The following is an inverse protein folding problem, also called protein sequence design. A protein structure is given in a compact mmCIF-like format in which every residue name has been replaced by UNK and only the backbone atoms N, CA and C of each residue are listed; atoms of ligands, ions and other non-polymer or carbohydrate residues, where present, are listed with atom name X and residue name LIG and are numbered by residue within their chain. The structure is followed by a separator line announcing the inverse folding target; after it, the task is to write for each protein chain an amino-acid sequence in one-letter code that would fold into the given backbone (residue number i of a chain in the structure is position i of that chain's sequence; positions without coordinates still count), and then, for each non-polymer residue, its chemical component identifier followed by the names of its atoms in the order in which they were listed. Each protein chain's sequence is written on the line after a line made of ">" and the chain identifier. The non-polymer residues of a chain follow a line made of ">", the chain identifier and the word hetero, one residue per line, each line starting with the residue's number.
data_IF_402632430900
#
_entry.id   IF_402632430900
#
_cell.length_a   1.000
_cell.length_b   1.000
_cell.length_c   1.000
_cell.angle_alpha   90.00
_cell.angle_beta   90.00
_cell.angle_gamma   90.00
#
_symmetry.space_group_name_H-M   'P 1'
#
loop_
_entity.id
_entity.type
_entity.pdbx_description
1 polymer ?
#
# COMPACT_ATOMS: atom_id res chain seq x y z
N UNK A 1 -0.33 -37.29 1.09
CA UNK A 1 -1.58 -36.61 0.55
C UNK A 1 -1.66 -35.78 1.19
N UNK A 2 -1.09 -34.41 0.17
CA UNK A 2 -1.24 -33.71 0.85
C UNK A 2 -2.67 -32.73 1.14
N UNK A 3 -2.97 -32.63 2.28
CA UNK A 3 -4.50 -31.67 2.96
C UNK A 3 -4.93 -30.63 1.78
N UNK A 4 -6.02 -30.66 1.14
CA UNK A 4 -7.11 -29.84 0.09
C UNK A 4 -6.98 -28.40 0.84
N UNK A 5 -5.98 -27.35 0.98
CA UNK A 5 -6.41 -26.07 1.28
C UNK A 5 -7.75 -25.79 0.61
N UNK A 6 -8.48 -25.16 0.63
CA UNK A 6 -9.41 -24.68 -0.17
C UNK A 6 -9.36 -22.94 0.31
N UNK A 7 -9.06 -22.49 -1.20
CA UNK A 7 -8.66 -20.80 -0.69
C UNK A 7 -10.22 -20.20 -0.26
N UNK A 8 -10.03 -19.27 0.60
CA UNK A 8 -11.62 -18.13 0.66
C UNK A 8 -11.84 -17.38 -0.57
N UNK A 9 -12.56 -16.49 -0.59
CA UNK A 9 -13.51 -15.63 -1.89
C UNK A 9 -12.33 -15.11 -2.59
N UNK A 10 -11.74 -14.16 -2.00
CA UNK A 10 -10.49 -13.99 -2.54
C UNK A 10 -8.96 -14.08 -2.35
N UNK A 11 -8.20 -14.31 -3.64
CA UNK A 11 -7.35 -15.11 -3.86
C UNK A 11 -5.88 -13.68 -4.37
N UNK A 12 -5.48 -13.48 -2.93
CA UNK A 12 -4.32 -12.86 -3.00
C UNK A 12 -2.79 -13.48 -3.98
N UNK A 13 -2.69 -12.73 -4.84
CA UNK A 13 -0.80 -13.80 -5.34
C UNK A 13 -0.24 -12.41 -5.29
N UNK A 14 0.46 -12.78 -4.43
CA UNK A 14 2.41 -11.85 -4.62
C UNK A 14 3.30 -12.53 -4.12
N UNK A 15 4.13 -13.09 -5.00
CA UNK A 15 5.08 -13.95 -5.20
C UNK A 15 6.46 -13.10 -4.65
N UNK A 16 6.34 -12.25 -4.51
CA UNK A 16 8.07 -11.70 -3.89
C UNK A 16 7.43 -10.50 -2.75
N UNK A 17 7.24 -11.46 -1.64
CA UNK A 17 7.18 -11.06 -0.43
C UNK A 17 8.81 -10.46 0.42
N UNK A 18 8.40 -9.30 1.15
CA UNK A 18 9.29 -8.65 2.25
C UNK A 18 9.47 -8.42 3.17
N UNK A 19 10.91 -8.64 4.11
CA UNK A 19 10.44 -8.32 5.45
C UNK A 19 10.66 -6.44 5.46
N UNK A 20 9.94 -5.53 5.81
CA UNK A 20 9.86 -4.20 5.87
C UNK A 20 10.44 -3.78 7.47
N UNK A 21 11.44 -2.96 7.23
CA UNK A 21 12.56 -1.92 8.08
C UNK A 21 11.88 -0.78 7.98
N UNK A 22 11.60 0.18 9.27
CA UNK A 22 11.03 1.38 8.69
C UNK A 22 12.31 2.06 9.56
N UNK A 23 13.06 3.06 9.54
CA UNK A 23 13.97 3.67 10.02
C UNK A 23 13.80 5.31 10.16
N UNK A 24 13.55 5.76 11.31
CA UNK A 24 12.98 7.15 11.97
C UNK A 24 14.36 8.22 11.88
N UNK A 25 14.41 9.25 11.33
CA UNK A 25 16.20 10.13 11.11
C UNK A 25 15.55 11.86 12.09
N UNK A 26 16.15 12.37 12.51
CA UNK A 26 15.97 13.96 12.57
C UNK A 26 15.70 14.61 11.20
N UNK A 27 17.00 14.19 10.68
CA UNK A 27 17.83 14.38 9.46
C UNK A 27 17.97 13.36 8.94
N UNK A 28 18.19 13.03 7.39
CA UNK A 28 18.71 12.44 6.40
C UNK A 28 19.53 12.55 5.87
N UNK A 29 21.16 12.63 6.14
CA UNK A 29 21.94 13.31 5.34
C UNK A 29 22.84 12.21 4.28
N UNK A 30 22.79 12.22 3.07
CA UNK A 30 23.38 11.48 2.18
C UNK A 30 24.99 11.07 2.48
N UNK A 31 25.46 10.67 2.07
CA UNK A 31 27.26 10.15 2.35
C UNK A 31 27.61 10.16 3.82
N UNK A 32 27.16 10.84 4.60
CA UNK A 32 27.25 10.67 5.91
C UNK A 32 26.63 9.43 7.65
N UNK A 33 27.69 9.27 8.10
CA UNK A 33 26.85 8.21 9.26
C UNK A 33 25.86 8.62 9.67
N UNK A 34 24.40 8.31 9.66
CA UNK A 34 22.96 8.42 9.97
C UNK A 34 22.75 7.56 11.36
N UNK A 35 22.18 8.29 12.26
CA UNK A 35 21.84 7.76 13.27
C UNK A 35 20.37 7.40 13.57
N UNK A 36 19.47 6.43 13.28
CA UNK A 36 17.60 6.51 13.92
C UNK A 36 17.31 6.60 15.13
N UNK A 37 16.28 7.28 15.17
CA UNK A 37 15.78 7.71 16.46
C UNK A 37 15.21 6.71 16.96
N UNK A 38 14.42 6.04 15.57
CA UNK A 38 13.34 5.25 16.23
C UNK A 38 13.62 3.79 14.73
N UNK A 39 13.08 2.62 15.07
CA UNK A 39 13.35 1.75 14.17
C UNK A 39 11.56 1.15 14.24
N UNK A 40 11.03 0.92 13.49
CA UNK A 40 9.81 -0.54 13.21
C UNK A 40 10.21 -2.05 12.72
N UNK A 41 9.49 -2.97 12.63
CA UNK A 41 9.26 -3.74 11.83
C UNK A 41 7.96 -4.74 11.38
N UNK A 42 7.91 -4.53 10.27
CA UNK A 42 6.44 -5.18 9.63
C UNK A 42 7.04 -6.44 8.50
N UNK A 43 5.79 -6.94 8.13
CA UNK A 43 6.14 -7.48 6.27
C UNK A 43 5.89 -6.11 5.56
N UNK A 44 5.86 -6.86 4.15
CA UNK A 44 5.94 -5.85 3.29
C UNK A 44 6.03 -6.80 2.04
N UNK A 45 5.31 -5.71 0.74
CA UNK A 45 5.35 -6.37 -0.78
C UNK A 45 3.90 -6.63 -0.81
N UNK A 46 3.57 -5.92 -2.16
CA UNK A 46 2.24 -5.82 -2.77
C UNK A 46 1.13 -6.59 -2.06
N UNK A 47 1.52 -7.80 -2.36
CA UNK A 47 0.58 -8.99 -1.82
C UNK A 47 0.31 -8.85 -0.75
N UNK A 48 1.03 -8.53 0.39
CA UNK A 48 1.31 -8.87 1.99
C UNK A 48 0.61 -7.48 2.18
N UNK A 49 0.93 -6.63 1.71
CA UNK A 49 0.20 -4.85 1.93
C UNK A 49 -1.86 -5.05 1.56
N UNK A 50 -1.28 -5.72 0.31
CA UNK A 50 -2.92 -6.00 -0.05
C UNK A 50 -3.95 -6.28 1.36
N UNK A 51 -3.03 -7.96 1.59
CA UNK A 51 -3.95 -8.91 2.69
C UNK A 51 -4.15 -8.00 4.09
N UNK A 52 -3.24 -7.33 4.54
CA UNK A 52 -3.57 -6.35 5.48
C UNK A 52 -4.31 -5.17 5.65
N UNK A 53 -4.39 -4.71 4.32
CA UNK A 53 -5.34 -3.91 4.28
C UNK A 53 -6.94 -4.11 4.27
N UNK A 54 -6.88 -5.02 3.26
CA UNK A 54 -8.31 -6.51 3.71
C UNK A 54 -8.64 -7.02 4.82
N UNK A 55 -7.80 -7.46 5.80
CA UNK A 55 -8.06 -7.55 7.36
C UNK A 55 -8.08 -6.24 7.85
N UNK A 56 -7.28 -5.16 7.96
CA UNK A 56 -7.72 -4.25 8.62
C UNK A 56 -8.47 -3.72 8.34
N UNK A 57 -9.70 -3.69 6.84
CA UNK A 57 -11.00 -3.53 6.45
C UNK A 57 -12.55 -4.32 7.25
N UNK A 58 -11.79 -5.15 8.11
CA UNK A 58 -12.76 -5.84 8.75
C UNK A 58 -13.29 -7.16 7.89
N UNK A 59 -12.18 -8.20 6.75
CA UNK A 59 -12.56 -9.05 6.28
C UNK A 59 -11.48 -10.09 6.15
N UNK A 60 -10.83 -10.55 7.18
CA UNK A 60 -9.76 -11.32 7.17
C UNK A 60 -10.16 -13.07 6.57
N UNK A 61 -11.17 -13.28 6.81
CA UNK A 61 -12.31 -14.82 6.62
C UNK A 61 -12.14 -14.93 5.30
N UNK A 62 -12.04 -13.90 4.24
CA UNK A 62 -12.45 -13.62 2.90
C UNK A 62 -11.36 -14.02 1.73
N UNK A 63 -10.28 -13.87 2.69
CA UNK A 63 -8.66 -13.57 1.80
C UNK A 63 -7.95 -14.84 2.33
N UNK A 64 -7.04 -15.44 1.16
CA UNK A 64 -6.15 -16.54 1.25
C UNK A 64 -4.61 -15.68 0.28
N UNK A 65 -3.82 -15.41 1.01
CA UNK A 65 -2.55 -15.17 0.28
C UNK A 65 -1.25 -16.25 -0.14
N UNK A 66 -1.18 -16.20 -1.29
CA UNK A 66 -0.29 -17.23 -1.50
C UNK A 66 0.64 -16.36 -2.01
N UNK A 67 2.31 -16.82 -1.65
CA UNK A 67 3.11 -16.12 -1.53
C UNK A 67 4.78 -16.98 -1.30
N UNK A 68 5.85 -16.96 -1.88
CA UNK A 68 7.05 -17.53 -1.34
C UNK A 68 8.05 -16.44 -0.18
N UNK A 69 8.45 -17.69 0.71
CA UNK A 69 9.00 -17.40 2.19
C UNK A 69 10.16 -18.02 2.08
N UNK A 70 11.65 -17.49 2.45
CA UNK A 70 12.84 -18.62 2.55
C UNK A 70 13.65 -17.85 3.88
N UNK A 71 14.26 -18.80 4.44
CA UNK A 71 14.98 -18.37 6.09
C UNK A 71 14.92 -18.02 6.96
N UNK A 72 15.39 -17.74 7.89
CA UNK A 72 15.01 -16.83 9.25
C UNK A 72 14.03 -15.30 8.86
N UNK A 73 14.51 -14.81 8.19
CA UNK A 73 13.01 -13.79 7.27
C UNK A 73 11.68 -14.01 7.05
N UNK A 74 11.81 -15.63 6.20
CA UNK A 74 10.20 -15.86 5.91
C UNK A 74 9.97 -16.51 7.02
N UNK A 75 10.37 -17.29 7.89
CA UNK A 75 10.03 -18.00 9.93
C UNK A 75 9.03 -16.31 10.17
N UNK A 76 9.82 -15.02 10.47
CA UNK A 76 9.49 -14.01 10.85
C UNK A 76 8.07 -13.44 10.41
N UNK A 77 8.24 -13.33 8.62
CA UNK A 77 6.81 -13.31 8.46
C UNK A 77 5.99 -14.11 8.23
N UNK A 78 5.94 -15.58 8.50
CA UNK A 78 4.66 -16.51 8.85
C UNK A 78 4.65 -16.45 10.48
N UNK A 79 5.06 -16.41 11.20
CA UNK A 79 4.67 -16.01 12.69
C UNK A 79 3.93 -14.38 12.70
N UNK A 80 4.19 -13.27 11.80
CA UNK A 80 3.52 -12.10 12.01
C UNK A 80 2.17 -12.56 11.17
N UNK A 81 1.75 -13.37 10.49
CA UNK A 81 0.81 -13.74 9.72
C UNK A 81 0.02 -14.74 10.20
N UNK A 82 0.73 -15.35 11.20
CA UNK A 82 -0.13 -16.04 11.94
C UNK A 82 -0.96 -15.45 12.98
N UNK A 83 0.07 -14.31 13.81
CA UNK A 83 -0.14 -13.33 15.03
C UNK A 83 -1.08 -12.83 14.27
N UNK A 84 -1.39 -12.51 13.21
CA UNK A 84 -3.06 -11.82 12.66
C UNK A 84 -4.13 -12.32 12.29
N UNK A 85 -3.82 -13.83 12.41
CA UNK A 85 -4.91 -14.46 11.55
C UNK A 85 -5.22 -14.64 10.31
N UNK A 86 -4.17 -14.11 9.63
CA UNK A 86 -4.05 -14.06 8.00
C UNK A 86 -4.01 -15.69 7.49
N UNK A 87 -5.03 -16.21 6.90
CA UNK A 87 -4.95 -17.38 5.65
C UNK A 87 -3.71 -16.84 4.97
N UNK A 88 -2.55 -18.06 4.92
CA UNK A 88 -2.04 -17.78 3.77
C UNK A 88 -1.34 -19.54 3.10
N UNK A 89 -0.66 -19.54 2.22
CA UNK A 89 -0.40 -20.83 1.57
C UNK A 89 1.12 -20.06 0.93
N UNK A 90 2.11 -20.68 1.38
CA UNK A 90 3.56 -20.62 1.33
C UNK A 90 4.79 -21.25 0.78
N UNK A 91 4.78 -21.04 -0.92
CA UNK A 91 6.30 -22.10 -1.10
C UNK A 91 7.64 -21.58 -0.55
N UNK A 92 7.93 -22.54 -0.15
CA UNK A 92 9.53 -22.27 0.59
C UNK A 92 10.08 -22.25 -0.42
N UNK A 93 11.19 -21.32 -0.05
CA UNK A 93 12.23 -21.10 -0.96
C UNK A 93 13.58 -21.45 -0.02
N UNK A 94 14.76 -22.01 -1.02
CA UNK A 94 15.89 -22.39 -0.69
C UNK A 94 17.00 -20.39 0.47
N UNK A 95 16.58 -19.79 -0.69
CA UNK A 95 16.76 -18.25 -0.36
C UNK A 95 16.04 -17.52 0.90
N UNK A 96 17.00 -16.74 1.14
CA UNK A 96 16.09 -15.82 2.38
C UNK A 96 14.97 -14.96 1.97
N UNK A 97 14.22 -14.73 1.99
CA UNK A 97 13.19 -13.50 2.23
C UNK A 97 14.07 -12.18 2.00
N UNK A 98 14.12 -11.27 1.35
CA UNK A 98 14.41 -10.03 0.73
C UNK A 98 13.85 -8.84 2.46
N UNK A 99 15.16 -8.24 2.68
CA UNK A 99 13.72 -6.95 3.57
C UNK A 99 14.34 -5.45 2.69
N UNK A 100 13.16 -4.81 2.42
CA UNK A 100 12.80 -3.55 2.72
C UNK A 100 13.08 -2.59 3.48
N UNK A 101 13.97 -1.78 3.14
CA UNK A 101 14.44 -0.65 4.56
C UNK A 101 13.93 0.95 3.56
N UNK A 102 13.13 1.77 4.43
CA UNK A 102 12.27 2.52 4.28
C UNK A 102 13.20 3.43 5.14
N UNK A 103 13.52 4.87 4.64
CA UNK A 103 14.16 5.62 5.73
C UNK A 103 13.02 6.89 5.82
N UNK A 104 12.92 7.35 7.26
CA UNK A 104 11.72 8.57 7.14
C UNK A 104 12.59 9.64 7.86
N UNK A 105 12.71 10.82 7.33
CA UNK A 105 13.20 11.83 7.60
C UNK A 105 12.43 13.15 8.07
N UNK A 106 12.36 13.09 9.76
CA UNK A 106 11.38 14.21 10.23
C UNK A 106 11.36 15.47 9.93
N UNK A 107 12.69 15.96 9.31
CA UNK A 107 12.73 17.33 9.41
C UNK A 107 12.18 17.73 7.81
N UNK A 108 12.36 16.79 6.40
CA UNK A 108 12.03 17.25 5.75
C UNK A 108 10.88 16.66 5.13
N UNK A 109 10.37 15.58 6.42
CA UNK A 109 8.95 14.88 6.04
C UNK A 109 9.08 14.32 4.33
N UNK A 110 10.01 13.60 4.33
CA UNK A 110 10.45 13.09 2.89
C UNK A 110 10.80 11.39 3.12
N UNK A 111 10.35 10.19 2.19
CA UNK A 111 11.03 9.32 2.52
C UNK A 111 11.92 8.80 1.37
N UNK A 112 12.93 7.61 1.93
CA UNK A 112 13.48 6.85 0.98
C UNK A 112 13.47 5.65 1.21
N UNK A 113 13.34 4.74 -0.35
CA UNK A 113 13.18 3.22 0.09
C UNK A 113 14.46 2.55 -0.66
N UNK A 114 15.29 1.63 0.35
CA UNK A 114 16.30 0.71 -0.03
C UNK A 114 15.82 -0.68 -0.03
N UNK A 115 16.00 -0.95 -1.28
CA UNK A 115 15.33 -2.61 -1.56
C UNK A 115 16.74 -3.04 -1.94
N UNK A 116 16.30 -4.51 -1.01
CA UNK A 116 17.12 -5.42 -1.56
C UNK A 116 17.19 -6.49 -2.89
N UNK A 117 18.08 -6.60 -2.96
CA UNK A 117 17.60 -7.75 -4.10
C UNK A 117 17.39 -9.32 -3.63
N UNK A 118 16.27 -9.61 -4.26
CA UNK A 118 15.38 -10.86 -4.45
C UNK A 118 16.15 -11.94 -4.53
N UNK A 119 16.83 -13.22 -3.63
CA UNK A 119 17.16 -13.88 -4.30
C UNK A 119 16.55 -15.05 -5.72
N UNK A 120 17.57 -15.26 -6.32
CA UNK A 120 17.18 -16.38 -7.81
C UNK A 120 16.32 -17.41 -7.03
N UNK A 121 14.92 -17.46 -7.53
CA UNK A 121 14.26 -18.78 -7.42
C UNK A 121 14.92 -19.77 -8.42
N UNK A 122 15.00 -21.15 -8.29
CA UNK A 122 15.03 -21.95 -8.97
C UNK A 122 13.91 -22.58 -9.69
N UNK A 123 14.58 -23.43 -10.89
CA UNK A 123 13.50 -24.20 -11.36
C UNK A 123 11.94 -24.83 -11.31
N UNK A 124 12.36 -25.25 -9.69
CA UNK A 124 11.86 -26.04 -8.86
C UNK A 124 10.95 -25.59 -7.80
N UNK A 125 11.10 -24.55 -7.61
CA UNK A 125 10.35 -23.35 -6.79
C UNK A 125 9.64 -22.54 -7.41
N UNK A 126 9.69 -21.92 -8.95
CA UNK A 126 8.89 -21.97 -9.61
C UNK A 126 7.96 -22.20 -10.12
N UNK A 127 8.35 -23.90 -10.51
CA UNK A 127 7.28 -24.80 -10.69
C UNK A 127 5.99 -24.90 -9.69
N UNK A 128 6.58 -24.92 -8.46
CA UNK A 128 5.99 -25.49 -7.26
C UNK A 128 4.80 -24.53 -7.05
N UNK A 129 5.63 -23.10 -6.88
CA UNK A 129 4.65 -21.72 -7.12
C UNK A 129 3.27 -21.85 -8.18
N UNK A 130 3.85 -22.14 -9.20
CA UNK A 130 2.75 -22.16 -10.20
C UNK A 130 1.77 -23.41 -10.02
N UNK A 131 2.15 -24.51 -9.84
CA UNK A 131 1.16 -25.68 -9.10
C UNK A 131 0.61 -25.14 -8.40
N UNK A 132 0.72 -24.77 -7.05
CA UNK A 132 0.39 -24.70 -6.10
C UNK A 132 -0.77 -23.07 -6.01
N UNK A 133 -0.04 -22.01 -7.53
CA UNK A 133 -1.92 -21.13 -7.87
C UNK A 133 -2.78 -21.94 -8.82
N UNK A 134 -2.20 -22.84 -9.26
CA UNK A 134 -3.25 -23.62 -10.14
C UNK A 134 -4.04 -24.71 -9.22
N UNK A 135 -3.52 -25.17 -7.92
CA UNK A 135 -4.06 -25.72 -7.40
C UNK A 135 -5.31 -25.51 -6.90
N UNK A 136 -4.52 -24.07 -5.84
CA UNK A 136 -5.92 -23.14 -5.26
C UNK A 136 -7.44 -22.88 -6.46
N UNK A 137 -6.74 -22.39 -7.38
CA UNK A 137 -7.48 -21.99 -8.08
C UNK A 137 -8.81 -23.10 -8.86
N UNK A 138 -8.33 -24.27 -8.79
CA UNK A 138 -8.86 -25.38 -8.94
C UNK A 138 -9.80 -26.18 -7.90
N UNK A 139 -9.55 -25.98 -6.87
CA UNK A 139 -10.21 -26.65 -5.38
C UNK A 139 -10.88 -24.97 -4.94
N UNK A 140 -10.24 -23.61 -4.98
CA UNK A 140 -11.91 -22.93 -5.02
C UNK A 140 -12.23 -22.64 -6.21
N UNK A 141 -12.37 -23.37 -7.54
CA UNK A 141 -13.53 -22.94 -8.66
C UNK A 141 -14.76 -22.41 -8.31
N UNK A 142 -15.52 -22.97 -7.07
CA UNK A 142 -16.90 -22.60 -6.97
C UNK A 142 -16.87 -22.09 -5.38
N UNK A 143 -15.78 -21.46 -4.97
CA UNK A 143 -15.92 -20.27 -4.14
C UNK A 143 -14.85 -19.05 -4.23
N UNK A 144 -13.97 -19.33 -5.30
CA UNK A 144 -13.57 -18.31 -5.68
C UNK A 144 -14.38 -17.14 -6.47
N UNK A 145 -14.30 -15.94 -6.27
CA UNK A 145 -15.04 -14.30 -6.34
C UNK A 145 -14.21 -13.31 -6.95
N UNK A 146 -13.01 -13.40 -6.29
CA UNK A 146 -11.75 -12.66 -6.76
C UNK A 146 -10.65 -13.17 -6.95
N UNK A 147 -9.54 -13.41 -7.83
CA UNK A 147 -8.22 -12.93 -8.11
C UNK A 147 -7.82 -12.02 -8.01
N UNK A 148 -6.20 -11.70 -7.18
CA UNK A 148 -5.86 -10.44 -7.44
C UNK A 148 -4.25 -10.73 -7.33
N UNK A 149 -3.41 -10.44 -8.59
CA UNK A 149 -2.17 -10.47 -8.96
C UNK A 149 -1.47 -9.35 -8.39
N UNK A 150 -0.88 -9.10 -7.44
CA UNK A 150 -0.37 -7.68 -6.62
C UNK A 150 1.64 -8.07 -6.73
N UNK A 151 2.08 -7.05 -7.35
CA UNK A 151 3.39 -6.82 -7.30
C UNK A 151 4.27 -7.82 -8.14
N UNK A 152 5.42 -7.40 -8.56
CA UNK A 152 6.20 -8.11 -9.48
C UNK A 152 6.60 -9.23 -9.51
N UNK A 153 7.31 -10.31 -9.99
CA UNK A 153 7.74 -11.45 -9.91
C UNK A 153 8.95 -11.61 -9.11
N UNK A 154 9.44 -12.64 -8.33
CA UNK A 154 11.16 -12.87 -7.55
C UNK A 154 11.86 -13.04 -9.15
N UNK A 155 13.26 -12.68 -9.13
CA UNK A 155 14.29 -13.12 -9.57
C UNK A 155 14.06 -14.55 -9.74
N UNK A 156 13.88 -15.21 -11.31
CA UNK A 156 13.65 -16.78 -11.68
C UNK A 156 12.41 -16.83 -11.93
N UNK A 157 10.97 -16.29 -11.37
CA UNK A 157 10.19 -16.69 -12.08
C UNK A 157 10.34 -15.81 -12.99
N UNK A 158 9.65 -15.83 -14.49
CA UNK A 158 9.09 -14.90 -15.54
C UNK A 158 8.13 -14.44 -15.90
N UNK A 159 7.33 -13.63 -16.64
CA UNK A 159 6.40 -12.87 -16.64
C UNK A 159 5.20 -14.15 -17.40
N UNK A 160 5.74 -15.32 -17.73
CA UNK A 160 4.90 -16.45 -17.83
C UNK A 160 3.89 -16.46 -16.85
N UNK A 161 4.73 -16.54 -15.39
CA UNK A 161 4.13 -17.00 -14.41
C UNK A 161 2.41 -16.55 -13.88
N UNK A 162 2.52 -14.97 -13.96
CA UNK A 162 1.07 -14.76 -14.09
C UNK A 162 0.05 -14.26 -15.22
N UNK A 163 1.12 -14.66 -16.47
CA UNK A 163 -0.26 -15.26 -17.71
C UNK A 163 -0.68 -16.71 -17.68
N UNK A 164 0.13 -17.66 -17.33
CA UNK A 164 -0.21 -18.74 -16.93
C UNK A 164 -1.00 -18.66 -15.60
N UNK A 165 -0.54 -18.27 -15.12
CA UNK A 165 -2.24 -17.85 -13.66
C UNK A 165 -3.70 -17.31 -14.19
N UNK A 166 -3.38 -16.28 -15.00
CA UNK A 166 -4.42 -15.37 -15.61
C UNK A 166 -5.37 -16.27 -16.38
N UNK A 167 -4.80 -17.28 -17.09
CA UNK A 167 -5.51 -18.28 -18.12
C UNK A 167 -6.20 -19.10 -17.63
N UNK A 168 -6.13 -19.57 -16.24
CA UNK A 168 -6.66 -20.59 -15.18
C UNK A 168 -8.27 -19.47 -14.90
N UNK A 169 -8.19 -18.87 -14.98
CA UNK A 169 -9.44 -17.89 -14.03
C UNK A 169 -10.79 -18.55 -14.56
N UNK A 170 -11.38 -18.99 -13.33
CA UNK A 170 -12.63 -19.18 -13.47
C UNK A 170 -13.95 -18.69 -14.16
N UNK A 171 -14.84 -19.02 -14.48
CA UNK A 171 -15.93 -18.35 -14.86
C UNK A 171 -16.37 -18.03 -13.79
N UNK A 172 -17.18 -16.45 -13.72
CA UNK A 172 -17.71 -15.66 -12.70
C UNK A 172 -16.73 -15.34 -11.83
N UNK A 173 -15.25 -15.39 -11.97
CA UNK A 173 -14.62 -15.02 -10.96
C UNK A 173 -14.24 -13.31 -11.12
N UNK A 174 -13.34 -12.50 -10.78
CA UNK A 174 -13.07 -11.11 -11.01
C UNK A 174 -11.09 -11.20 -11.18
N UNK A 175 -10.59 -11.03 -12.10
CA UNK A 175 -8.95 -11.15 -12.38
C UNK A 175 -8.49 -9.82 -12.44
N UNK A 176 -8.24 -9.07 -11.07
CA UNK A 176 -7.41 -7.67 -10.55
C UNK A 176 -5.91 -8.15 -11.00
N UNK A 177 -5.34 -6.98 -11.58
CA UNK A 177 -3.70 -6.81 -11.78
C UNK A 177 -3.59 -5.80 -11.14
N UNK A 178 -2.55 -5.47 -10.20
CA UNK A 178 -1.48 -4.72 -9.85
C UNK A 178 -0.13 -5.26 -10.15
N UNK A 179 0.52 -5.22 -11.58
CA UNK A 179 1.66 -5.49 -11.45
C UNK A 179 2.06 -4.74 -13.08
N UNK A 180 3.08 -4.46 -13.52
CA UNK A 180 3.26 -3.41 -14.73
C UNK A 180 4.52 -3.97 -15.28
N UNK A 181 5.35 -4.63 -15.12
CA UNK A 181 6.65 -5.66 -15.59
C UNK A 181 5.46 -6.85 -16.67
N UNK A 182 6.39 -6.58 -17.81
CA UNK A 182 5.66 -7.65 -18.34
C UNK A 182 4.24 -8.04 -18.95
N UNK A 183 3.71 -6.43 -18.27
CA UNK A 183 2.23 -6.18 -18.18
C UNK A 183 1.16 -6.84 -19.53
N UNK A 184 2.29 -6.11 -20.67
CA UNK A 184 1.26 -6.62 -22.00
C UNK A 184 0.97 -8.44 -22.32
N UNK A 185 1.82 -9.04 -21.97
CA UNK A 185 1.85 -10.84 -22.11
C UNK A 185 0.62 -11.15 -20.99
N UNK A 186 0.28 -10.57 -19.93
CA UNK A 186 -0.31 -10.73 -18.73
C UNK A 186 -1.99 -10.36 -19.83
N UNK A 187 -2.03 -9.13 -19.88
CA UNK A 187 -3.43 -8.48 -20.73
C UNK A 187 -3.53 -9.48 -22.02
N UNK A 188 -2.42 -9.75 -22.53
CA UNK A 188 -3.02 -10.63 -24.05
C UNK A 188 -3.97 -11.87 -23.90
N UNK A 189 -3.71 -12.22 -22.67
CA UNK A 189 -4.98 -13.41 -21.81
C UNK A 189 -6.19 -13.14 -22.05
N UNK A 190 -6.60 -11.77 -22.51
CA UNK A 190 -8.24 -11.26 -22.52
C UNK A 190 -9.02 -11.75 -21.22
N UNK A 191 -8.05 -12.13 -19.94
CA UNK A 191 -8.83 -12.75 -18.92
C UNK A 191 -8.93 -11.90 -17.67
N UNK A 192 -7.76 -10.61 -17.60
CA UNK A 192 -8.09 -9.32 -16.87
C UNK A 192 -9.24 -8.42 -16.94
N UNK A 193 -9.44 -8.28 -15.57
CA UNK A 193 -11.11 -7.42 -15.82
C UNK A 193 -11.01 -6.33 -15.38
N UNK A 194 -9.40 -5.48 -14.43
CA UNK A 194 -9.09 -4.96 -14.08
C UNK A 194 -7.62 -4.71 -13.60
N UNK A 195 -7.12 -3.64 -14.62
CA UNK A 195 -5.76 -3.02 -14.29
C UNK A 195 -5.95 -2.10 -13.43
N UNK A 196 -4.98 -1.60 -12.89
CA UNK A 196 -4.38 -0.49 -11.84
C UNK A 196 -3.54 -0.46 -12.01
N UNK A 197 -2.38 0.87 -12.42
CA UNK A 197 -1.62 1.64 -12.47
C UNK A 197 -1.36 2.89 -11.75
N UNK A 198 -0.27 3.12 -11.53
CA UNK A 198 -0.23 4.73 -11.17
C UNK A 198 0.13 5.40 -12.35
N UNK A 199 0.07 6.36 -12.46
CA UNK A 199 0.45 7.55 -13.51
C UNK A 199 1.40 7.49 -14.32
N UNK A 200 2.73 7.09 -14.03
CA UNK A 200 4.40 7.29 -14.65
C UNK A 200 4.04 5.69 -14.58
N UNK A 201 3.59 4.68 -14.36
CA UNK A 201 3.05 3.39 -14.96
C UNK A 201 1.99 3.06 -16.33
N UNK A 202 1.50 4.05 -16.05
CA UNK A 202 0.19 4.24 -17.08
C UNK A 202 0.94 4.30 -18.24
N UNK A 203 1.57 5.60 -18.18
CA UNK A 203 2.14 6.27 -19.12
C UNK A 203 3.84 5.97 -19.72
N UNK A 204 4.02 5.03 -18.94
CA UNK A 204 5.31 3.85 -19.82
C UNK A 204 4.89 2.34 -20.47
N UNK A 205 3.64 2.49 -19.83
CA UNK A 205 2.94 1.14 -20.56
C UNK A 205 2.72 1.31 -21.76
N UNK A 206 1.69 2.96 -22.11
CA UNK A 206 1.56 3.07 -23.79
C UNK A 206 2.59 4.60 -24.28
N UNK A 207 3.53 4.43 -23.82
CA UNK A 207 4.81 4.68 -24.67
C UNK A 207 5.34 3.32 -24.82
N UNK A 208 5.31 2.23 -24.70
CA UNK A 208 5.98 0.87 -25.12
C UNK A 208 5.10 0.45 -26.15
N UNK A 209 3.92 0.72 -26.19
CA UNK A 209 3.25 0.43 -27.75
C UNK A 209 2.94 1.98 -28.64
N UNK A 210 3.91 2.59 -28.41
CA UNK A 210 4.54 3.59 -29.22
C UNK A 210 3.02 4.87 -29.29
N UNK A 211 1.91 4.72 -28.41
CA UNK A 211 0.81 5.91 -28.37
C UNK A 211 1.21 7.30 -28.37
N UNK A 212 2.49 7.19 -27.54
CA UNK A 212 3.28 8.61 -26.83
C UNK A 212 3.91 8.02 -27.19
N UNK A 213 5.52 9.84 -27.30
CA UNK A 213 6.87 9.49 -27.15
C UNK A 213 7.55 8.92 -25.85
N UNK A 214 7.97 8.15 -26.14
CA UNK A 214 9.11 7.74 -24.97
C UNK A 214 9.32 9.08 -23.91
N UNK A 215 9.40 8.89 -23.10
CA UNK A 215 9.65 10.27 -21.93
C UNK A 215 11.58 9.74 -21.97
N UNK A 216 12.42 10.91 -22.41
CA UNK A 216 13.40 10.76 -22.37
C UNK A 216 14.09 11.89 -21.54
N UNK A 217 14.02 12.21 -20.60
CA UNK A 217 14.38 13.30 -19.59
C UNK A 217 14.13 12.97 -18.38
N UNK A 218 12.96 12.29 -17.92
CA UNK A 218 12.53 12.11 -16.28
C UNK A 218 10.70 11.46 -16.15
N UNK A 219 10.40 10.91 -15.46
CA UNK A 219 9.07 10.46 -15.78
C UNK A 219 8.01 11.81 -15.89
N UNK A 220 7.54 11.38 -17.29
CA UNK A 220 6.43 12.21 -17.92
C UNK A 220 5.26 12.20 -16.56
N UNK A 221 5.20 13.84 -16.27
CA UNK A 221 3.86 13.59 -15.12
C UNK A 221 2.21 13.25 -16.05
N UNK A 222 1.24 13.04 -15.21
CA UNK A 222 0.13 12.47 -15.59
C UNK A 222 -0.67 13.58 -16.14
N UNK A 223 -0.33 14.96 -15.33
CA UNK A 223 -0.92 15.90 -16.14
C UNK A 223 -0.99 16.46 -17.05
N UNK A 224 0.38 16.58 -17.66
CA UNK A 224 0.11 17.03 -19.23
C UNK A 224 -0.26 16.20 -20.51
N UNK A 225 -0.97 15.17 -20.10
CA UNK A 225 -1.70 13.79 -20.82
C UNK A 225 -3.23 13.77 -20.41
N UNK A 226 -3.42 14.42 -19.52
CA UNK A 226 -4.39 14.45 -18.92
C UNK A 226 -6.19 14.54 -19.66
N UNK A 227 -6.00 15.49 -21.02
CA UNK A 227 -6.40 15.69 -21.69
C UNK A 227 -6.69 14.57 -23.14
N UNK A 228 -5.79 13.88 -22.98
CA UNK A 228 -5.93 12.59 -23.57
C UNK A 228 -5.95 11.38 -23.14
N UNK A 229 -6.26 11.36 -21.76
CA UNK A 229 -6.55 10.08 -21.13
C UNK A 229 -7.53 9.33 -21.37
N UNK A 230 -8.59 10.26 -21.55
CA UNK A 230 -9.89 9.05 -21.86
C UNK A 230 -9.73 8.83 -23.27
N UNK A 231 -9.15 8.99 -24.51
CA UNK A 231 -9.05 8.51 -25.51
C UNK A 231 -7.88 7.39 -25.68
N UNK A 232 -6.58 7.87 -24.31
CA UNK A 232 -6.01 6.33 -24.69
C UNK A 232 -6.34 5.36 -23.67
N UNK A 233 -7.64 5.59 -23.03
CA UNK A 233 -8.11 4.51 -22.08
C UNK A 233 -9.10 3.81 -23.35
N UNK A 234 -9.32 4.53 -24.18
CA UNK A 234 -10.03 4.14 -25.15
C UNK A 234 -9.47 2.79 -26.24
N UNK A 235 -8.17 3.01 -26.48
CA UNK A 235 -7.41 2.64 -27.63
C UNK A 235 -6.84 1.18 -26.23
N UNK A 236 -6.92 1.29 -25.29
CA UNK A 236 -6.67 0.24 -24.25
C UNK A 236 -7.36 -0.19 -24.12
N UNK A 237 -8.85 -0.21 -24.24
CA UNK A 237 -9.92 -1.14 -24.34
C UNK A 237 -10.09 -1.92 -25.50
N UNK A 238 -9.47 -1.34 -26.53
CA UNK A 238 -9.96 -1.63 -27.81
C UNK A 238 -8.58 -3.01 -28.28
N UNK A 239 -7.58 -2.90 -27.44
CA UNK A 239 -6.73 -3.49 -27.38
C UNK A 239 -6.43 -4.94 -26.37
N UNK A 240 -7.34 -4.64 -25.39
CA UNK A 240 -7.38 -5.06 -24.36
C UNK A 240 -8.64 -5.15 -23.55
N UNK A 241 -9.14 -6.57 -23.77
CA UNK A 241 -10.46 -6.88 -23.05
C UNK A 241 -10.75 -6.46 -21.45
N UNK A 242 -10.30 -5.31 -21.07
CA UNK A 242 -11.13 -5.27 -19.72
C UNK A 242 -12.07 -4.35 -19.29
N UNK A 243 -12.49 -4.92 -18.20
CA UNK A 243 -13.76 -3.86 -17.86
C UNK A 243 -13.33 -2.89 -17.12
N UNK A 244 -12.24 -2.31 -16.53
CA UNK A 244 -11.88 -1.34 -15.93
C UNK A 244 -10.19 -1.00 -15.79
N UNK A 245 -10.13 0.35 -16.00
CA UNK A 245 -8.88 1.17 -16.18
C UNK A 245 -8.92 1.80 -15.12
N UNK A 246 -8.31 1.63 -14.07
CA UNK A 246 -8.08 2.35 -12.69
C UNK A 246 -6.33 3.10 -12.63
N UNK A 247 -6.01 4.85 -12.56
CA UNK A 247 -4.94 5.21 -12.69
C UNK A 247 -5.21 6.09 -10.96
N UNK A 248 -4.17 5.74 -10.84
CA UNK A 248 -3.49 6.99 -9.40
C UNK A 248 -2.81 7.63 -9.52
N UNK A 249 -2.56 8.56 -8.90
CA UNK A 249 -1.42 9.76 -8.99
C UNK A 249 -1.01 10.38 -7.58
N UNK A 250 -1.10 9.48 -6.53
CA UNK A 250 -0.85 9.95 -5.07
C UNK A 250 -1.78 10.84 -5.32
N UNK A 251 -1.25 12.20 -4.48
CA UNK A 251 -2.44 13.17 -3.40
C UNK A 251 -3.12 13.41 -4.73
N UNK A 252 -2.88 13.57 -6.35
CA UNK A 252 -3.54 14.55 -7.22
C UNK A 252 -4.67 13.13 -7.40
N UNK A 253 -5.75 13.67 -8.54
CA UNK A 253 -6.81 13.17 -9.29
C UNK A 253 -6.26 11.80 -9.74
N UNK A 254 -7.53 10.63 -9.42
CA UNK A 254 -7.23 9.36 -9.93
C UNK A 254 -8.55 9.12 -10.66
N UNK A 255 -8.51 8.37 -11.65
CA UNK A 255 -9.30 7.95 -12.42
C UNK A 255 -9.97 6.59 -12.48
N UNK A 256 -11.35 6.17 -12.38
CA UNK A 256 -11.33 5.07 -12.98
C UNK A 256 -12.26 4.94 -14.38
N UNK A 257 -11.74 4.32 -15.47
CA UNK A 257 -12.47 4.44 -16.63
C UNK A 257 -13.76 2.55 -16.64
N UNK A 258 -14.51 2.39 -17.48
CA UNK A 258 -15.43 1.38 -17.70
C UNK A 258 -15.44 1.29 -18.80
N UNK A 259 -15.00 0.13 -19.42
CA UNK A 259 -15.03 -0.10 -20.94
C UNK A 259 -16.79 -0.08 -21.43
N UNK A 260 -17.43 -0.82 -20.85
CA UNK A 260 -19.24 -0.51 -21.18
C UNK A 260 -19.88 0.88 -20.73
N UNK A 261 -19.08 1.55 -19.97
CA UNK A 261 -19.68 2.85 -19.36
C UNK A 261 -19.46 4.16 -20.61
N UNK A 262 -20.59 4.96 -20.73
CA UNK A 262 -20.58 6.20 -21.75
C UNK A 262 -19.93 7.30 -20.81
N UNK A 263 -19.17 6.95 -20.11
CA UNK A 263 -18.72 7.91 -18.95
C UNK A 263 -17.56 7.56 -18.12
N UNK A 264 -16.72 7.72 -17.55
CA UNK A 264 -15.48 7.83 -16.98
C UNK A 264 -15.31 8.33 -15.40
N UNK A 265 -15.24 8.15 -14.33
CA UNK A 265 -15.13 8.76 -13.45
C UNK A 265 -13.39 9.68 -12.88
N UNK A 266 -13.80 10.81 -12.81
CA UNK A 266 -12.39 11.68 -12.15
C UNK A 266 -13.07 11.69 -10.08
N UNK A 267 -11.62 11.14 -9.20
CA UNK A 267 -11.61 11.29 -8.38
C UNK A 267 -10.29 12.53 -7.68
N UNK A 268 -11.17 13.43 -7.26
CA UNK A 268 -10.36 14.84 -6.14
C UNK A 268 -10.41 13.93 -4.83
N UNK A 269 -9.17 13.61 -4.42
CA UNK A 269 -8.58 13.68 -3.11
C UNK A 269 -8.47 14.96 -2.30
N UNK A 270 -8.89 15.24 -1.00
CA UNK A 270 -8.81 16.21 -0.29
C UNK A 270 -7.23 16.49 0.28
N UNK A 271 -6.83 17.45 0.81
CA UNK A 271 -6.12 17.40 1.33
C UNK A 271 -5.87 17.04 2.64
N UNK A 272 -4.87 15.93 2.93
CA UNK A 272 -5.40 15.11 4.52
C UNK A 272 -5.02 16.50 5.73
N UNK A 273 -3.97 17.37 5.40
CA UNK A 273 -4.39 18.16 6.41
C UNK A 273 -5.49 18.88 6.97
N UNK A 274 -6.16 18.91 5.67
CA UNK A 274 -7.81 19.82 5.91
C UNK A 274 -8.40 18.64 6.65
N UNK A 275 -8.60 17.87 6.24
CA UNK A 275 -9.28 16.52 6.73
C UNK A 275 -9.02 16.66 8.24
N UNK A 276 -8.01 16.50 8.72
CA UNK A 276 -7.34 16.55 10.15
C UNK A 276 -7.63 17.73 11.18
N UNK A 277 -8.00 18.65 10.75
CA UNK A 277 -7.95 19.81 10.71
C UNK A 277 -9.80 20.00 10.84
N UNK A 278 -10.47 19.71 10.18
CA UNK A 278 -11.78 19.48 10.28
C UNK A 278 -11.66 18.43 11.80
N UNK A 279 -11.65 17.27 11.59
CA UNK A 279 -11.90 16.05 12.42
C UNK A 279 -11.47 16.61 13.93
N UNK A 280 -10.29 17.10 13.96
CA UNK A 280 -10.05 17.32 15.39
C UNK A 280 -10.06 18.45 15.79
N UNK A 281 -9.87 19.86 14.88
CA UNK A 281 -10.04 21.27 15.74
C UNK A 281 -11.27 22.23 15.28
N UNK A 282 -11.82 21.72 14.00
CA UNK A 282 -13.21 22.51 14.23
C UNK A 282 -14.13 22.06 15.49
N UNK A 283 -13.93 21.16 16.05
CA UNK A 283 -14.73 20.27 16.91
C UNK A 283 -14.53 20.81 18.48
N UNK A 284 -13.49 21.49 19.04
CA UNK A 284 -12.19 21.81 20.11
C UNK A 284 -13.76 22.42 21.47
N UNK A 285 -15.08 22.25 21.28
CA UNK A 285 -15.78 22.80 22.11
C UNK A 285 -16.98 21.12 22.13
N UNK A 286 -17.00 20.68 21.99
CA UNK A 286 -17.21 19.10 22.34
C UNK A 286 -16.08 18.05 23.32
N UNK A 287 -16.11 17.51 24.48
CA UNK A 287 -15.89 16.97 25.27
C UNK A 287 -15.30 15.54 24.33
N UNK A 288 -14.36 15.10 23.66
CA UNK A 288 -13.92 13.78 23.57
C UNK A 288 -13.72 12.81 24.27
N UNK A 289 -14.48 12.20 24.95
CA UNK A 289 -14.37 11.00 25.73
C UNK A 289 -13.92 9.65 25.47
N UNK A 290 -12.60 9.40 25.59
CA UNK A 290 -11.32 8.11 25.26
C UNK A 290 -11.23 7.83 23.95
N UNK A 291 -9.87 7.78 23.42
CA UNK A 291 -9.71 6.60 22.68
C UNK A 291 -8.11 6.19 23.35
N UNK A 292 -8.15 5.05 22.78
CA UNK A 292 -7.11 4.08 23.35
C UNK A 292 -5.42 4.73 23.65
N UNK A 293 -4.58 4.34 24.06
CA UNK A 293 -3.81 4.99 24.49
C UNK A 293 -2.62 4.19 23.41
N UNK A 294 -2.83 4.26 22.35
CA UNK A 294 -1.22 4.08 20.95
C UNK A 294 -2.02 5.64 20.17
N UNK A 295 -3.28 6.23 20.49
CA UNK A 295 -2.73 7.20 19.46
C UNK A 295 -3.14 8.55 19.96
N UNK A 296 -1.48 9.35 19.90
CA UNK A 296 -1.63 10.76 20.20
C UNK A 296 -2.20 11.58 18.90
N UNK A 297 -3.06 12.56 19.35
CA UNK A 297 -3.57 13.64 18.70
C UNK A 297 -2.03 14.23 17.59
N UNK A 298 -2.09 14.67 16.55
CA UNK A 298 -0.87 15.25 15.84
C UNK A 298 -0.27 16.64 16.56
N UNK A 299 -0.65 16.61 17.79
CA UNK A 299 0.48 18.01 18.50
C UNK A 299 1.56 17.44 19.03
N UNK A 300 2.19 16.30 19.18
CA UNK A 300 3.30 15.76 19.78
C UNK A 300 4.83 16.39 19.16
N UNK A 301 5.16 17.74 19.69
CA UNK A 301 6.86 17.88 19.58
C UNK A 301 7.67 16.71 19.69
N UNK A 302 8.12 16.71 19.46
CA UNK A 302 9.77 15.50 19.81
C UNK A 302 10.33 15.65 21.42
N UNK A 303 9.45 16.21 22.23
CA UNK A 303 9.56 16.00 23.50
C UNK A 303 8.70 15.33 24.46
N UNK A 304 7.13 14.85 23.65
CA UNK A 304 6.71 13.51 24.07
C UNK A 304 6.53 13.01 23.71
N UNK A 305 7.06 12.38 23.03
CA UNK A 305 7.88 10.46 22.54
C UNK A 305 8.82 10.05 23.44
N UNK A 306 9.12 11.08 23.95
CA UNK A 306 9.93 10.26 25.21
C UNK A 306 9.34 9.14 26.50
N UNK A 307 8.40 9.65 25.96
CA UNK A 307 7.19 8.80 27.28
C UNK A 307 6.45 7.64 27.10
N UNK A 308 6.56 7.33 25.70
CA UNK A 308 6.06 6.39 24.64
C UNK A 308 6.56 5.01 24.85
N UNK A 309 8.24 4.80 25.60
CA UNK A 309 9.00 4.08 25.24
C UNK A 309 8.76 3.25 26.39
N UNK A 310 8.14 3.11 27.37
CA UNK A 310 7.54 1.89 28.28
C UNK A 310 7.09 0.75 27.98
N UNK A 311 6.38 0.53 26.74
CA UNK A 311 5.69 -0.46 26.16
C UNK A 311 6.36 -1.56 25.25
N UNK A 312 7.26 -1.13 24.55
CA UNK A 312 8.46 -1.66 23.83
C UNK A 312 8.97 -3.05 24.40
N UNK A 313 8.91 -2.74 25.69
CA UNK A 313 9.50 -4.58 26.03
C UNK A 313 9.26 -5.75 26.00
N UNK A 314 8.26 -6.09 25.63
CA UNK A 314 7.88 -7.21 25.55
C UNK A 314 8.12 -8.30 24.20
N UNK A 315 9.34 -7.97 24.00
CA UNK A 315 9.97 -8.64 22.69
C UNK A 315 11.66 -8.57 23.36
N UNK A 316 12.29 -8.41 24.67
CA UNK A 316 13.63 -8.26 24.78
C UNK A 316 14.10 -9.76 24.42
N UNK A 317 13.54 -11.00 24.30
CA UNK A 317 14.04 -12.08 23.99
C UNK A 317 14.86 -12.31 22.55
N UNK A 318 14.35 -11.70 21.57
CA UNK A 318 14.23 -11.84 19.96
C UNK A 318 15.19 -10.49 19.91
N UNK A 319 14.96 -9.40 20.28
CA UNK A 319 16.01 -8.78 20.09
C UNK A 319 17.59 -8.60 20.71
N UNK A 320 17.71 -9.86 22.00
CA UNK A 320 18.95 -10.25 22.61
C UNK A 320 19.53 -11.28 21.76
N UNK A 321 19.02 -12.00 21.22
CA UNK A 321 19.31 -13.37 20.07
C UNK A 321 19.87 -11.94 18.52
N UNK A 322 19.46 -11.05 18.14
CA UNK A 322 20.18 -10.22 17.34
C UNK A 322 21.24 -9.05 17.70
N UNK A 323 21.24 -9.09 19.18
CA UNK A 323 22.30 -8.34 19.55
C UNK A 323 23.03 -8.88 19.63
N UNK A 324 23.02 -10.44 20.39
CA UNK A 324 24.11 -11.18 20.46
C UNK A 324 25.15 -11.84 19.37
N UNK A 325 24.22 -11.46 18.12
CA UNK A 325 25.12 -11.72 17.03
C UNK A 325 25.90 -10.38 16.46
N UNK A 326 26.01 -9.04 17.27
CA UNK A 326 26.20 -8.46 16.62
C UNK A 326 27.57 -7.55 17.89
N UNK A 327 28.08 -8.19 18.66
CA UNK A 327 29.00 -7.67 19.64
C UNK A 327 30.30 -7.47 19.45
N UNK A 328 30.67 -6.46 18.93
CA UNK A 328 31.79 -5.20 19.11
C UNK A 328 31.64 -4.05 18.85
N UNK A 329 31.31 -3.38 19.80
CA UNK A 329 31.69 -1.84 20.05
C UNK A 329 31.17 -1.36 20.98
N UNK A 330 30.99 -0.90 22.27
CA UNK A 330 30.08 0.26 23.02
C UNK A 330 31.42 0.91 23.58
N UNK A 331 30.85 2.11 23.34
CA UNK A 331 30.59 3.32 25.04
C UNK A 331 30.13 4.75 25.01
N UNK A 332 29.62 5.26 26.07
CA UNK A 332 29.12 6.64 26.29
C UNK A 332 28.40 7.16 25.04
N UNK A 333 27.07 8.25 25.65
CA UNK A 333 27.14 9.01 27.17
C UNK A 333 25.94 9.60 27.93
N UNK A 334 25.91 9.53 28.64
CA UNK A 334 24.29 10.40 29.23
C UNK A 334 24.42 11.61 29.19
N UNK A 335 23.51 11.98 29.19
CA UNK A 335 23.15 14.01 29.13
C UNK A 335 21.42 14.13 29.98
N UNK A 336 21.61 14.47 30.92
CA UNK A 336 20.65 15.15 31.93
C UNK A 336 20.00 16.62 32.22
N UNK A 337 18.97 16.77 31.48
CA UNK A 337 19.00 18.74 31.28
C UNK A 337 17.23 18.99 32.05
N UNK A 338 18.17 19.36 33.94
CA UNK A 338 16.99 20.04 34.22
C UNK A 338 16.15 21.49 33.99
N UNK A 339 14.93 21.64 34.07
CA UNK A 339 14.75 22.91 33.89
C UNK A 339 13.30 23.27 35.21
N UNK A 340 14.13 24.74 35.95
CA UNK A 340 13.21 25.34 37.00
C UNK A 340 12.57 26.11 36.30
N UNK A 341 11.13 26.66 37.04
CA UNK A 341 10.80 27.54 36.72
C UNK A 341 9.76 28.01 38.32
N UNK A 342 10.66 29.09 39.18
CA UNK A 342 9.60 29.51 39.51
C UNK A 342 8.63 31.13 39.16
N UNK A 343 7.31 30.87 39.55
CA UNK A 343 6.92 32.21 40.04
C UNK A 343 5.47 31.64 40.61
N UNK A 344 4.93 32.15 41.24
CA UNK A 344 4.19 31.85 41.95
C UNK A 344 2.57 33.20 41.57
N UNK A 345 1.37 32.44 41.36
CA UNK A 345 0.33 33.08 41.41
C UNK A 345 -0.28 32.27 41.40
N UNK A 346 -2.01 32.68 42.30
CA UNK A 346 -2.91 31.58 42.57
C UNK A 346 -3.70 32.25 41.42
N UNK A 347 -4.76 31.32 41.11
CA UNK A 347 -5.49 31.60 39.66
C UNK A 347 -6.12 30.17 39.14
N UNK A 348 -7.01 29.46 39.59
CA UNK A 348 -8.17 28.40 38.44
C UNK A 348 -8.47 28.57 37.32
N UNK A 349 -7.32 28.85 36.70
CA UNK A 349 -8.09 28.83 34.62
C UNK A 349 -6.95 27.98 34.26
N UNK A 350 -6.77 27.03 34.09
CA UNK A 350 -6.13 25.86 33.03
C UNK A 350 -6.19 26.37 31.91
N UNK A 351 -4.74 26.86 31.42
CA UNK A 351 -5.11 27.25 30.29
C UNK A 351 -3.93 25.99 29.74
N UNK A 352 -4.84 25.73 28.62
CA UNK A 352 -4.57 24.49 27.81
C UNK A 352 -3.45 26.09 26.74
N UNK A 353 -1.96 25.23 27.39
CA UNK A 353 -1.15 25.93 26.18
C UNK A 353 -1.06 24.52 25.15
N UNK A 354 -1.73 25.04 24.10
CA UNK A 354 -2.06 23.95 22.96
C UNK A 354 -0.42 24.08 22.35
N UNK A 355 0.18 22.89 21.82
CA UNK A 355 1.20 23.02 20.80
C UNK A 355 0.88 23.64 19.40
N UNK A 356 1.32 24.16 19.08
CA UNK A 356 0.86 24.40 17.53
C UNK A 356 0.82 23.89 16.71
N UNK A 357 -0.59 23.76 15.83
CA UNK A 357 -0.62 22.81 14.74
C UNK A 357 1.19 22.50 14.27
N UNK A 358 1.23 21.33 13.99
CA UNK A 358 2.61 20.70 13.05
C UNK A 358 2.60 21.54 11.68
N UNK A 359 3.94 22.24 11.53
CA UNK A 359 3.73 23.23 10.18
C UNK A 359 3.78 21.93 9.21
N UNK A 360 3.81 20.82 9.13
CA UNK A 360 4.32 20.25 7.95
C UNK A 360 4.10 18.59 9.14
N UNK A 361 3.18 17.63 8.10
CA UNK A 361 2.72 16.30 8.59
C UNK A 361 4.20 15.07 7.87
N UNK A 362 4.73 14.65 9.49
CA UNK A 362 5.15 13.49 8.20
C UNK A 362 4.37 12.43 8.07
N UNK A 363 4.93 12.04 6.46
CA UNK A 363 3.86 10.87 5.90
C UNK A 363 4.53 9.63 5.30
N UNK A 364 4.23 8.82 5.68
CA UNK A 364 4.71 7.59 4.61
C UNK A 364 3.81 6.65 3.27
N UNK A 365 3.77 7.11 2.12
CA UNK A 365 2.71 7.33 1.05
C UNK A 365 3.25 5.24 0.76
N UNK A 366 4.31 4.63 1.60
CA UNK A 366 4.57 3.11 1.04
C UNK A 366 3.11 2.56 1.43
N UNK A 367 3.28 1.05 0.26
CA UNK A 367 1.85 0.70 0.52
C UNK A 367 0.49 1.15 0.33
N UNK A 368 0.62 2.65 0.16
CA UNK A 368 -1.00 3.21 -0.23
C UNK A 368 -1.89 2.66 -1.20
N UNK A 369 -0.73 2.55 -2.46
CA UNK A 369 -1.35 1.94 -3.62
C UNK A 369 -1.73 0.42 -3.16
N UNK A 370 -1.16 -0.66 -2.52
CA UNK A 370 -1.58 -2.04 -1.83
C UNK A 370 -3.16 -1.81 -0.97
N UNK A 371 -2.88 -0.87 -0.24
CA UNK A 371 -4.23 -0.15 0.75
C UNK A 371 -5.13 0.18 0.14
N UNK A 372 -5.48 0.67 -0.80
CA UNK A 372 -6.26 0.98 -1.62
C UNK A 372 -6.76 -0.47 -2.57
N UNK A 373 -5.72 -1.33 -3.15
CA UNK A 373 -6.05 -2.62 -3.64
C UNK A 373 -7.15 -3.51 -3.00
N UNK A 374 -6.36 -3.66 -1.52
CA UNK A 374 -7.20 -4.30 -0.65
C UNK A 374 -8.62 -4.27 -0.22
N UNK A 375 -9.09 -2.78 0.36
CA UNK A 375 -10.02 -1.79 0.35
C UNK A 375 -11.19 -1.98 -0.66
N UNK A 376 -10.53 -2.01 -1.96
CA UNK A 376 -10.96 -2.12 -3.21
C UNK A 376 -11.60 -3.55 -3.22
N UNK A 377 -11.02 -4.60 -3.26
CA UNK A 377 -11.03 -5.83 -3.64
C UNK A 377 -12.17 -6.71 -2.42
N UNK A 378 -12.47 -5.98 -1.12
CA UNK A 378 -13.42 -6.38 -0.33
C UNK A 378 -14.78 -5.71 -0.79
N UNK A 379 -14.69 -4.71 -1.15
CA UNK A 379 -15.80 -3.50 -1.15
C UNK A 379 -16.31 -4.31 -2.06
N UNK A 380 -16.10 -4.52 -3.07
CA UNK A 380 -16.30 -4.66 -4.34
C UNK A 380 -16.82 -5.92 -4.91
N UNK A 381 -15.92 -7.31 -3.85
CA UNK A 381 -16.73 -8.37 -3.41
C UNK A 381 -18.29 -8.08 -2.93
N UNK A 382 -18.31 -7.12 -1.70
CA UNK A 382 -19.32 -7.15 -1.24
C UNK A 382 -20.58 -6.13 -2.12
N UNK A 383 -20.41 -5.32 -2.73
CA UNK A 383 -21.29 -4.50 -3.62
C UNK A 383 -21.17 -4.50 -5.24
N UNK A 384 -20.31 -5.03 -5.66
CA UNK A 384 -20.19 -4.69 -7.22
C UNK A 384 -20.32 -3.70 -7.64
N UNK A 385 -19.90 -2.37 -6.98
CA UNK A 385 -19.92 -0.93 -7.40
C UNK A 385 -18.70 -0.61 -7.51
N UNK A 386 -17.98 -0.57 -8.78
CA UNK A 386 -16.71 -0.22 -8.50
C UNK A 386 -16.14 1.06 -8.69
N UNK A 387 -17.22 2.44 -8.41
CA UNK A 387 -16.93 3.97 -8.39
C UNK A 387 -16.93 3.71 -6.62
N UNK A 388 -17.90 3.22 -5.97
CA UNK A 388 -17.57 3.58 -4.25
C UNK A 388 -16.94 2.15 -3.87
N UNK A 389 -16.32 1.52 -4.25
CA UNK A 389 -15.07 0.65 -3.77
C UNK A 389 -13.89 1.29 -3.98
N UNK A 390 -13.61 1.82 -5.41
CA UNK A 390 -12.11 3.03 -5.34
C UNK A 390 -12.11 4.11 -4.68
N UNK A 391 -13.53 4.57 -4.47
CA UNK A 391 -12.95 5.87 -3.91
C UNK A 391 -13.19 5.07 -2.12
N UNK A 392 -12.81 4.42 -1.69
CA UNK A 392 -12.90 3.39 -0.09
C UNK A 392 -11.94 2.94 -0.32
N UNK A 393 -11.16 2.60 -1.59
CA UNK A 393 -10.10 2.39 -1.70
C UNK A 393 -8.91 3.76 -1.32
N UNK A 394 -9.30 4.71 -2.27
CA UNK A 394 -8.65 5.97 -2.01
C UNK A 394 -8.63 6.11 -0.97
N UNK A 395 -9.49 6.79 0.14
CA UNK A 395 -9.43 6.88 1.16
C UNK A 395 -8.76 6.32 2.14
N UNK A 396 -8.69 4.65 2.23
CA UNK A 396 -7.80 4.15 2.67
C UNK A 396 -6.82 4.15 2.24
N UNK A 397 -6.01 4.28 1.44
CA UNK A 397 -5.18 4.80 0.59
C UNK A 397 -4.22 6.29 1.54
N UNK A 398 -4.91 7.07 1.63
CA UNK A 398 -4.66 8.26 2.07
C UNK A 398 -4.72 8.70 3.47
N UNK A 399 -5.32 8.02 3.94
CA UNK A 399 -5.34 7.27 5.71
C UNK A 399 -4.22 6.61 6.30
N UNK A 400 -3.59 5.44 5.24
CA UNK A 400 -2.73 4.87 5.41
C UNK A 400 -0.94 5.42 5.35
N UNK A 401 -1.50 6.70 4.68
CA UNK A 401 -0.12 7.48 4.72
C UNK A 401 0.05 8.27 5.83
N UNK A 402 -0.76 8.40 6.87
CA UNK A 402 -0.31 8.76 8.34
C UNK A 402 0.05 7.69 9.40
N UNK A 403 0.06 6.32 8.97
CA UNK A 403 0.80 5.34 9.61
C UNK A 403 1.86 5.34 9.48
N UNK A 404 3.14 6.11 9.77
CA UNK A 404 4.09 5.97 9.60
C UNK A 404 4.96 4.56 9.59
N UNK A 405 4.77 3.90 10.42
CA UNK A 405 5.65 2.68 11.08
C UNK A 405 5.30 1.72 10.69
N UNK A 406 4.11 1.85 9.79
CA UNK A 406 3.54 0.06 9.40
C UNK A 406 2.99 0.49 8.18
N UNK A 407 2.93 -0.33 6.86
CA UNK A 407 2.11 -0.74 5.83
C UNK A 407 1.02 -1.25 6.03
N UNK A 408 0.14 -0.88 4.94
CA UNK A 408 -0.86 -1.93 5.17
C UNK A 408 -2.28 -1.51 6.33
N UNK A 409 -2.00 -0.74 6.75
CA UNK A 409 -2.71 -0.19 8.12
C UNK A 409 -3.17 1.20 7.60
N UNK A 410 -4.31 1.23 8.24
CA UNK A 410 -5.13 2.50 8.23
C UNK A 410 -6.08 2.99 9.74
N UNK A 411 -6.17 4.30 9.84
CA UNK A 411 -7.43 4.55 10.83
C UNK A 411 -8.40 4.50 10.29
N UNK A 412 -9.69 4.08 10.60
CA UNK A 412 -10.91 3.83 9.90
C UNK A 412 -12.04 5.32 10.32
N UNK A 413 -11.45 5.86 10.54
CA UNK A 413 -11.98 7.35 11.25
C UNK A 413 -11.77 8.20 10.55
N UNK A 414 -9.92 8.40 10.24
CA UNK A 414 -9.27 9.04 8.93
C UNK A 414 -9.99 8.83 7.62
N UNK A 415 -10.11 7.30 7.66
CA UNK A 415 -10.58 6.95 6.07
C UNK A 415 -11.71 7.30 5.77
N UNK A 416 -12.77 7.19 6.50
CA UNK A 416 -14.08 7.47 6.65
C UNK A 416 -14.02 9.57 6.43
N UNK A 417 -13.16 10.46 7.08
CA UNK A 417 -13.42 11.46 7.06
C UNK A 417 -12.55 12.39 5.84
N UNK A 418 -11.65 10.99 4.76
CA UNK A 418 -11.25 10.77 3.79
C UNK A 418 -12.46 10.93 2.51
N UNK A 419 -12.95 9.69 2.84
CA UNK A 419 -14.26 8.90 1.47
C UNK A 419 -15.07 10.38 2.02
N UNK A 420 -15.75 10.99 2.71
CA UNK A 420 -16.65 11.91 3.22
C UNK A 420 -16.35 13.59 2.21
N UNK A 421 -15.40 13.47 1.29
CA UNK A 421 -14.49 14.70 1.27
C UNK A 421 -13.80 14.48 -0.37
N UNK A 422 -13.73 12.91 -0.87
CA UNK A 422 -13.45 12.86 -2.10
C UNK A 422 -14.70 13.39 -2.99
N UNK A 423 -14.24 14.36 -3.80
CA UNK A 423 -15.38 14.37 -4.79
C UNK A 423 -15.16 13.38 -6.07
N UNK A 424 -16.73 12.90 -6.48
CA UNK A 424 -16.62 11.94 -7.95
C UNK A 424 -16.96 12.80 -8.72
N UNK A 425 -16.17 13.18 -9.86
CA UNK A 425 -17.00 13.97 -10.93
C UNK A 425 -17.10 12.66 -12.15
N UNK A 426 -18.36 12.51 -12.79
CA UNK A 426 -18.28 11.76 -14.03
C UNK A 426 -18.17 12.44 -15.25
N UNK A 427 -17.15 11.65 -15.90
CA UNK A 427 -17.13 12.63 -17.18
C UNK A 427 -17.58 12.08 -19.03
N UNK A 428 -17.96 12.40 -19.81
CA UNK A 428 -18.31 11.45 -20.78
C UNK A 428 -17.26 11.61 -21.49
N UNK A 429 -17.27 10.55 -22.24
CA UNK A 429 -15.89 10.04 -23.43
C UNK A 429 -16.36 11.09 -24.50
N UNK A 430 -16.01 12.06 -25.06
CA UNK A 430 -15.53 12.82 -26.18
C UNK A 430 -15.78 12.08 -27.42
N UNK A 431 -16.74 11.88 -27.64
CA UNK A 431 -17.26 11.53 -29.52
C UNK A 431 -16.54 12.37 -30.05
N UNK A 432 -15.90 11.58 -31.40
CA UNK A 432 -14.82 12.10 -32.77
C UNK A 432 -15.51 13.09 -33.19
N UNK A 433 -16.89 13.35 -33.33
CA UNK A 433 -17.95 14.35 -33.95
C UNK A 433 -17.21 15.85 -33.65
N UNK A 434 -17.03 16.31 -32.67
CA UNK A 434 -17.25 17.77 -32.15
C UNK A 434 -15.39 18.07 -32.77
N UNK A 435 -14.51 16.82 -32.94
CA UNK A 435 -13.09 17.47 -33.25
C UNK A 435 -12.97 18.31 -34.84
N UNK A 436 -13.83 18.01 -35.57
CA UNK A 436 -13.93 18.48 -36.85
C UNK A 436 -13.93 20.14 -36.94
N UNK A 437 -14.61 21.09 -36.07
CA UNK A 437 -15.34 22.37 -36.03
C UNK A 437 -14.55 23.19 -35.20
N UNK A 438 -12.93 22.92 -34.88
CA UNK A 438 -12.33 24.07 -35.30
C UNK A 438 -10.57 23.96 -35.34
N UNK A 439 -10.44 23.82 -36.67
CA UNK A 439 -9.42 23.85 -37.41
C UNK A 439 -9.84 24.91 -38.86
#
# INVERSE_FOLDING_TARGET
>A
MSECIVPNEILIIGPNAASQTTLFFDSFHPYHVNRAYKKSHSIGGKGQNCALACNQYGQPHKITLLQTLGGPTGEFITKVLHDKGLHHVTVTTSGATRTCTTLLDANTGTMTELIEPTVLLDGNECRQFEDSATRLIQWGRDTLRIIALCGSCPNGMTSSTYHNIAVQKPPHTFLFLDAVKDVHQILATQKVDMLKVNGEEFLDIVSQLQWIPHSTNGSSELATYAARLPNLAKQFFEQYSLRFLAITNGPHQAYLFEQSASQFHIFYLPHLESVLFDMYLSKRDEVVVQHSENFLPPTVTLAHRSRLLEWETDNEEYLAELQRSQKHSASSARSVLRYEADSAMNGTTGVYQGTPWPTRLLLNPLGAGDTANGVFLCDYLAHQDAVQAFAKGLAAASASCLVTDYTGLFDQGVMQGVLERIRIQPESFVTSSETLSMH
#
